data_IF_138906658856
#
_entry.id   IF_138906658856
#
_cell.length_a   1.000
_cell.length_b   1.000
_cell.length_c   1.000
_cell.angle_alpha   90.00
_cell.angle_beta   90.00
_cell.angle_gamma   90.00
#
_symmetry.space_group_name_H-M   'P 1'
#
loop_
_entity.id
_entity.type
_entity.pdbx_description
1 polymer ?
#
# COMPACT_ATOMS: atom_id res chain seq x y z
N UNK A 1 21.65 -24.47 38.95
CA UNK A 1 21.17 -23.80 37.60
C UNK A 1 20.51 -21.77 38.81
N UNK A 2 21.00 -21.02 38.08
CA UNK A 2 20.70 -20.00 38.27
C UNK A 2 19.05 -19.87 37.94
N UNK A 3 18.63 -19.37 39.23
CA UNK A 3 17.32 -18.44 39.57
C UNK A 3 16.74 -17.56 37.96
N UNK A 4 15.55 -18.06 37.56
CA UNK A 4 15.09 -17.74 36.60
C UNK A 4 14.00 -16.67 36.60
N UNK A 5 14.76 -15.53 37.04
CA UNK A 5 14.23 -14.55 37.39
C UNK A 5 12.86 -14.01 36.39
N UNK A 6 11.59 -14.03 36.94
CA UNK A 6 10.68 -13.38 36.35
C UNK A 6 10.54 -12.83 35.20
N UNK A 7 10.56 -12.92 34.12
CA UNK A 7 10.30 -12.11 32.98
C UNK A 7 8.87 -11.36 33.47
N UNK A 8 9.25 -10.12 32.81
CA UNK A 8 7.68 -9.07 32.82
C UNK A 8 7.03 -9.40 31.35
N UNK A 9 5.30 -9.89 31.72
CA UNK A 9 4.96 -9.74 30.16
C UNK A 9 4.55 -8.36 29.60
N UNK A 10 4.43 -7.92 28.33
CA UNK A 10 4.97 -6.85 27.67
C UNK A 10 3.55 -7.07 26.54
N UNK A 11 2.98 -6.38 26.07
CA UNK A 11 1.98 -6.59 24.71
C UNK A 11 2.99 -6.04 23.28
N UNK A 12 2.51 -6.20 22.35
CA UNK A 12 2.84 -5.73 21.03
C UNK A 12 3.13 -4.46 21.06
N UNK A 13 2.81 -3.45 22.01
CA UNK A 13 2.68 -1.88 22.24
C UNK A 13 2.61 -1.47 23.64
N UNK A 14 3.35 -0.69 23.76
CA UNK A 14 3.25 -0.18 25.10
C UNK A 14 3.49 1.47 25.32
N UNK A 15 3.11 2.03 26.51
CA UNK A 15 3.25 2.95 27.20
C UNK A 15 4.83 2.94 27.44
N UNK A 16 5.93 4.28 27.65
CA UNK A 16 7.14 4.03 28.25
C UNK A 16 6.86 5.41 29.00
N UNK A 17 7.90 6.11 29.52
CA UNK A 17 8.57 6.99 30.43
C UNK A 17 9.87 7.17 30.16
N UNK A 18 10.39 8.62 29.73
CA UNK A 18 11.68 9.23 30.04
C UNK A 18 11.83 9.87 31.40
N UNK A 19 12.28 9.03 32.50
CA UNK A 19 11.69 9.74 33.71
C UNK A 19 13.62 10.61 33.74
N UNK A 20 14.38 10.95 33.19
CA UNK A 20 15.68 12.11 33.58
C UNK A 20 15.11 13.40 32.58
N UNK A 21 14.26 12.60 32.22
CA UNK A 21 13.42 14.11 31.14
C UNK A 21 12.16 14.62 31.40
N UNK A 22 11.21 14.03 32.57
CA UNK A 22 9.82 14.28 33.00
C UNK A 22 8.72 13.23 31.49
N UNK A 23 9.25 13.07 30.86
CA UNK A 23 8.53 12.67 29.86
C UNK A 23 7.36 11.24 30.40
N UNK A 24 6.75 11.40 30.18
CA UNK A 24 5.56 10.05 30.82
C UNK A 24 4.74 9.71 29.60
N UNK A 25 4.00 8.37 29.71
CA UNK A 25 3.06 7.61 28.88
C UNK A 25 3.48 8.02 27.15
N UNK A 26 4.55 8.36 27.04
CA UNK A 26 4.84 7.28 25.17
C UNK A 26 5.02 5.83 24.46
N UNK A 27 4.10 6.17 23.63
CA UNK A 27 3.25 5.04 22.89
C UNK A 27 5.19 4.78 22.69
N UNK A 28 4.92 3.17 22.90
CA UNK A 28 6.39 2.35 21.82
C UNK A 28 5.68 1.61 21.35
N UNK A 29 6.47 0.80 19.89
CA UNK A 29 6.13 -0.39 19.38
C UNK A 29 6.95 -1.33 19.95
N UNK A 30 6.57 -2.47 20.15
CA UNK A 30 7.81 -3.70 20.78
C UNK A 30 8.34 -4.32 19.49
N UNK A 31 9.38 -4.47 18.95
CA UNK A 31 10.64 -5.06 18.24
C UNK A 31 11.15 -5.90 18.26
N UNK A 32 10.48 -7.06 18.07
CA UNK A 32 11.59 -8.56 18.97
C UNK A 32 12.48 -8.98 17.35
N UNK A 33 12.33 -8.36 16.42
CA UNK A 33 13.32 -8.22 15.49
C UNK A 33 14.54 -7.46 15.43
N UNK A 34 14.01 -6.21 15.82
CA UNK A 34 15.03 -5.39 15.96
C UNK A 34 16.09 -5.13 16.76
N UNK A 35 17.60 -5.36 16.49
CA UNK A 35 18.51 -5.14 17.42
C UNK A 35 18.73 -4.27 18.21
N UNK A 36 18.15 -3.16 17.89
CA UNK A 36 18.46 -1.40 18.87
C UNK A 36 17.42 -0.99 19.03
N UNK A 37 17.09 0.00 20.06
CA UNK A 37 15.77 0.83 20.11
C UNK A 37 15.76 1.69 19.21
N UNK A 38 14.82 2.45 18.90
CA UNK A 38 15.16 4.13 18.14
C UNK A 38 14.18 5.08 18.62
N UNK A 39 14.39 6.65 19.26
CA UNK A 39 13.66 7.40 19.55
C UNK A 39 13.59 8.46 18.50
N UNK A 40 12.27 8.79 18.46
CA UNK A 40 12.00 10.35 17.58
C UNK A 40 13.04 11.57 17.81
N UNK A 41 13.88 11.94 17.75
CA UNK A 41 14.52 13.24 17.98
C UNK A 41 14.81 14.36 16.79
N UNK A 42 14.74 15.61 17.40
CA UNK A 42 14.63 16.36 16.54
C UNK A 42 16.00 17.60 16.56
N UNK A 43 16.39 18.30 15.79
CA UNK A 43 17.47 19.27 16.17
C UNK A 43 19.03 18.94 16.46
N UNK A 44 19.19 18.22 15.91
CA UNK A 44 20.23 17.49 16.24
C UNK A 44 21.86 18.26 15.60
N UNK A 45 22.58 18.19 16.48
CA UNK A 45 23.82 19.26 16.69
C UNK A 45 24.98 18.78 17.01
N UNK A 46 25.73 18.27 17.02
CA UNK A 46 27.26 17.73 17.87
C UNK A 46 28.27 19.00 17.25
N UNK A 47 28.74 19.48 18.06
CA UNK A 47 29.36 20.50 18.67
C UNK A 47 30.47 20.44 19.49
N UNK A 48 31.91 20.71 19.16
CA UNK A 48 32.87 20.67 20.25
C UNK A 48 33.21 19.01 21.14
N UNK A 49 32.28 18.02 20.39
CA UNK A 49 32.30 16.57 21.31
C UNK A 49 31.27 16.62 21.90
N UNK A 50 30.54 17.52 21.70
CA UNK A 50 28.49 17.27 22.67
C UNK A 50 27.78 17.07 21.67
N UNK A 51 26.91 16.28 22.17
CA UNK A 51 25.60 16.36 20.88
C UNK A 51 24.31 16.94 21.66
N UNK A 52 23.94 17.82 20.77
CA UNK A 52 22.60 18.35 21.61
C UNK A 52 21.62 17.81 20.49
N UNK A 53 20.46 17.69 21.16
CA UNK A 53 19.09 17.27 20.74
C UNK A 53 18.15 17.04 21.06
N UNK A 54 17.10 17.70 20.63
CA UNK A 54 15.52 17.22 21.27
C UNK A 54 14.87 16.05 21.03
N UNK A 55 14.38 15.46 22.39
CA UNK A 55 12.86 14.39 21.78
C UNK A 55 11.90 15.04 21.26
N UNK A 56 11.10 14.33 20.27
CA UNK A 56 10.31 14.84 19.40
C UNK A 56 10.05 16.26 18.65
N UNK A 57 9.45 16.72 17.86
CA UNK A 57 9.52 18.26 17.30
C UNK A 57 8.04 18.81 17.87
N UNK A 58 8.15 20.09 17.77
CA UNK A 58 6.71 20.97 17.85
C UNK A 58 5.21 20.83 17.24
N UNK A 59 5.34 19.79 16.68
CA UNK A 59 4.11 19.37 16.41
C UNK A 59 3.72 18.19 17.10
N UNK A 60 4.49 17.18 18.02
CA UNK A 60 4.03 16.02 18.58
C UNK A 60 3.41 16.67 19.53
N UNK A 61 2.62 16.12 20.26
CA UNK A 61 1.93 15.99 21.59
C UNK A 61 2.96 15.70 22.99
N UNK A 62 4.07 14.99 22.83
CA UNK A 62 5.09 14.96 23.61
C UNK A 62 6.20 15.59 23.90
N UNK A 63 5.92 17.07 22.71
CA UNK A 63 7.24 17.95 22.77
C UNK A 63 7.31 18.81 24.10
N UNK A 64 8.81 18.87 24.57
CA UNK A 64 8.51 19.82 25.58
C UNK A 64 9.49 20.66 25.47
N UNK A 65 10.28 21.00 23.92
CA UNK A 65 11.51 21.66 23.83
C UNK A 65 12.55 21.82 24.65
N UNK A 66 12.55 20.38 25.45
CA UNK A 66 13.65 20.53 26.15
C UNK A 66 14.90 20.00 25.29
N UNK A 67 16.38 20.60 25.49
CA UNK A 67 17.29 20.16 25.16
C UNK A 67 17.94 19.44 25.73
N UNK A 68 18.56 17.95 25.21
CA UNK A 68 18.96 16.91 25.63
C UNK A 68 20.50 17.46 25.48
N UNK A 69 21.56 17.05 26.16
CA UNK A 69 23.01 16.85 25.81
C UNK A 69 23.56 15.80 26.28
N UNK A 70 24.35 15.06 25.62
CA UNK A 70 25.51 14.16 25.59
C UNK A 70 26.54 14.26 25.38
N UNK A 71 27.38 13.83 26.38
CA UNK A 71 28.43 14.01 26.62
C UNK A 71 29.57 12.62 25.79
N UNK A 72 28.33 11.16 25.81
CA UNK A 72 28.66 9.89 25.52
C UNK A 72 27.68 9.64 24.85
N UNK A 73 28.27 9.67 23.45
CA UNK A 73 27.24 9.19 22.26
C UNK A 73 27.86 8.46 20.93
N UNK A 74 27.88 7.10 20.47
CA UNK A 74 28.23 6.69 19.46
C UNK A 74 27.53 7.08 18.27
N UNK A 75 28.42 6.79 17.11
CA UNK A 75 27.37 6.77 15.51
C UNK A 75 27.56 5.31 15.25
N UNK A 76 26.57 4.90 14.15
CA UNK A 76 26.05 3.81 13.47
C UNK A 76 26.21 4.37 12.56
N UNK A 77 26.45 3.35 11.51
CA UNK A 77 25.65 3.87 10.05
C UNK A 77 24.59 2.69 9.86
N UNK A 78 23.38 3.26 9.77
CA UNK A 78 22.19 2.05 9.35
C UNK A 78 22.50 2.41 7.77
N UNK A 79 22.36 0.94 7.36
CA UNK A 79 21.84 1.03 6.02
C UNK A 79 20.47 0.04 5.94
N UNK A 80 19.79 1.47 5.70
CA UNK A 80 18.49 0.71 5.70
C UNK A 80 18.28 -0.03 3.76
N UNK A 81 17.11 -0.98 3.50
CA UNK A 81 17.30 -1.69 2.18
C UNK A 81 16.98 -0.08 0.79
N UNK A 82 17.26 0.72 0.99
CA UNK A 82 17.55 1.56 0.37
C UNK A 82 19.23 2.04 -0.06
N UNK A 83 19.85 1.72 0.41
CA UNK A 83 21.23 1.42 -0.01
C UNK A 83 21.68 2.52 0.17
N UNK A 84 21.08 4.07 0.67
CA UNK A 84 22.09 4.97 1.39
C UNK A 84 22.25 4.79 3.09
N UNK A 85 23.97 4.73 3.40
CA UNK A 85 24.31 4.44 4.67
C UNK A 85 23.74 5.74 5.17
N UNK A 86 23.01 5.82 6.39
CA UNK A 86 22.07 7.19 7.25
C UNK A 86 23.46 7.28 8.32
N UNK A 87 24.20 7.62 8.47
CA UNK A 87 25.11 8.19 9.99
C UNK A 87 23.79 8.30 11.16
N UNK A 88 23.88 7.94 12.12
CA UNK A 88 23.00 8.27 13.45
C UNK A 88 23.47 8.23 14.27
N UNK A 89 23.20 9.15 15.28
CA UNK A 89 23.75 8.84 16.32
C UNK A 89 23.25 7.94 17.75
N UNK A 90 23.53 7.22 18.21
CA UNK A 90 23.48 6.32 19.51
C UNK A 90 24.06 7.29 20.42
N UNK A 91 22.60 7.31 21.73
CA UNK A 91 22.81 7.83 22.87
C UNK A 91 22.13 6.76 24.19
N UNK A 92 22.52 6.85 25.32
CA UNK A 92 22.03 6.22 26.27
C UNK A 92 21.18 6.94 26.98
N UNK A 93 20.08 5.92 27.39
CA UNK A 93 18.93 7.30 27.61
C UNK A 93 18.35 6.29 28.74
N UNK A 94 18.10 6.87 29.66
CA UNK A 94 17.19 5.81 31.00
C UNK A 94 15.50 5.95 30.17
N UNK A 95 15.20 4.78 30.42
CA UNK A 95 13.57 4.61 29.94
C UNK A 95 12.55 4.04 30.69
N UNK A 96 11.32 3.96 31.32
CA UNK A 96 10.69 3.03 32.26
C UNK A 96 9.53 2.33 31.72
N UNK A 97 9.79 1.08 31.40
CA UNK A 97 8.82 0.56 30.80
C UNK A 97 8.28 -0.67 31.83
N UNK A 98 6.96 -1.00 31.76
CA UNK A 98 6.24 -1.72 32.45
C UNK A 98 6.46 -1.82 34.47
N UNK A 99 6.85 -0.44 34.51
CA UNK A 99 7.33 -0.21 36.00
C UNK A 99 8.99 -0.42 36.18
N UNK A 100 9.30 -0.98 35.12
CA UNK A 100 10.78 -1.43 35.17
C UNK A 100 11.52 -0.57 34.82
N UNK A 101 12.63 0.21 35.43
CA UNK A 101 13.75 1.40 34.82
C UNK A 101 15.05 0.83 34.16
N UNK A 102 15.25 1.33 32.94
CA UNK A 102 15.98 0.32 32.17
C UNK A 102 17.02 1.59 31.40
N UNK A 103 18.28 1.43 31.53
CA UNK A 103 19.38 2.50 30.70
C UNK A 103 19.84 1.26 29.25
N UNK A 104 19.24 2.34 28.59
CA UNK A 104 20.10 1.02 27.17
C UNK A 104 20.09 2.47 25.77
N UNK A 105 21.09 2.31 25.02
CA UNK A 105 21.04 2.54 23.66
C UNK A 105 20.29 2.58 22.95
N UNK A 106 19.52 4.22 22.45
CA UNK A 106 18.85 4.93 21.58
C UNK A 106 19.37 5.24 20.34
N UNK A 107 19.06 4.72 18.99
CA UNK A 107 19.24 5.23 17.89
C UNK A 107 18.38 6.63 17.74
N UNK A 108 19.15 7.66 17.49
CA UNK A 108 18.18 8.84 17.78
C UNK A 108 17.49 9.17 15.66
N UNK A 109 16.30 9.14 15.49
CA UNK A 109 16.45 9.35 13.73
C UNK A 109 14.83 10.23 14.16
N UNK A 110 14.97 10.89 13.09
CA UNK A 110 13.17 11.73 12.85
C UNK A 110 12.41 10.55 12.22
N UNK A 111 11.16 10.51 13.32
CA UNK A 111 10.34 9.41 13.67
C UNK A 111 8.72 10.27 13.21
N UNK A 112 8.56 11.51 12.86
CA UNK A 112 7.73 12.21 12.81
C UNK A 112 6.45 11.60 11.85
N UNK A 113 7.07 10.65 10.96
CA UNK A 113 5.77 9.84 9.83
C UNK A 113 5.55 8.15 10.45
N UNK A 114 5.44 7.95 11.82
CA UNK A 114 5.25 7.11 12.38
C UNK A 114 4.29 6.63 13.52
N UNK A 115 3.54 5.74 13.29
CA UNK A 115 2.77 5.44 14.75
C UNK A 115 3.09 6.30 16.12
N UNK A 116 4.17 4.71 16.28
CA UNK A 116 5.10 5.33 17.36
C UNK A 116 6.27 6.29 16.85
N UNK A 117 6.38 6.65 18.22
CA UNK A 117 7.64 7.83 18.39
C UNK A 117 8.50 7.02 18.98
N UNK A 118 8.62 6.02 19.70
CA UNK A 118 9.44 5.11 19.97
C UNK A 118 9.26 3.48 19.96
N UNK A 119 10.65 2.90 18.94
CA UNK A 119 10.41 1.55 18.76
C UNK A 119 11.64 0.68 19.78
N UNK A 120 11.19 -0.16 20.93
CA UNK A 120 11.78 -0.74 21.56
C UNK A 120 12.40 -1.76 21.10
N UNK A 121 13.64 -1.96 20.94
CA UNK A 121 14.27 -3.28 20.24
C UNK A 121 14.95 -4.31 21.49
N UNK A 122 15.60 -5.50 20.89
CA UNK A 122 15.89 -6.42 21.62
C UNK A 122 16.78 -6.24 22.63
N UNK A 123 17.76 -5.37 22.33
CA UNK A 123 18.80 -4.48 23.28
C UNK A 123 17.72 -3.84 24.46
N UNK A 124 16.67 -3.67 24.59
CA UNK A 124 16.03 -2.98 26.11
C UNK A 124 15.40 -4.90 26.61
N UNK A 125 14.98 -5.30 25.81
CA UNK A 125 14.27 -6.48 25.86
C UNK A 125 14.54 -7.69 26.66
N UNK A 126 15.63 -8.04 25.82
CA UNK A 126 16.44 -8.81 26.53
C UNK A 126 17.05 -9.50 27.51
N UNK A 127 16.62 -10.73 28.07
CA UNK A 127 16.32 -11.03 29.80
C UNK A 127 15.49 -10.49 30.49
N UNK A 128 14.45 -9.25 30.30
CA UNK A 128 14.02 -8.62 30.81
C UNK A 128 12.47 -8.87 30.62
N UNK A 129 12.11 -8.52 29.72
CA UNK A 129 10.81 -9.32 29.12
C UNK A 129 10.09 -10.32 28.44
N UNK A 130 8.89 -10.48 28.56
CA UNK A 130 8.24 -11.51 27.12
C UNK A 130 7.28 -11.00 26.84
N UNK A 131 7.06 -10.91 25.36
CA UNK A 131 6.24 -9.82 24.55
C UNK A 131 4.62 -11.18 24.46
N UNK A 132 3.69 -10.70 24.73
CA UNK A 132 2.88 -11.85 24.69
C UNK A 132 1.31 -10.85 23.52
N UNK A 133 1.58 -11.50 22.14
CA UNK A 133 0.84 -10.60 21.52
C UNK A 133 -0.90 -10.57 21.81
N UNK A 134 -1.28 -11.38 22.79
CA UNK A 134 -2.61 -11.66 23.21
C UNK A 134 -2.90 -9.88 24.32
N UNK A 135 -2.06 -9.56 24.65
CA UNK A 135 -1.96 -8.82 25.90
C UNK A 135 -1.74 -7.53 25.06
N UNK A 136 -1.77 -6.11 26.06
CA UNK A 136 -1.25 -4.70 25.72
C UNK A 136 -2.43 -3.97 25.56
N UNK A 137 -2.66 -2.87 25.86
CA UNK A 137 -3.45 -2.13 25.45
C UNK A 137 -3.03 -1.48 23.72
N UNK A 138 -4.10 -2.10 22.68
CA UNK A 138 -3.93 -1.50 21.57
C UNK A 138 -4.07 -0.06 21.54
N UNK A 139 -3.26 0.66 21.55
CA UNK A 139 -2.72 1.91 20.65
C UNK A 139 -3.12 2.43 19.39
N UNK A 140 -3.70 1.09 18.74
CA UNK A 140 -5.17 0.79 17.87
C UNK A 140 -6.20 1.55 18.57
N UNK A 141 -7.04 1.69 19.36
CA UNK A 141 -8.09 2.26 20.24
C UNK A 141 -8.08 3.42 19.25
N UNK A 142 -7.16 4.67 19.50
CA UNK A 142 -7.49 5.67 19.47
C UNK A 142 -6.96 5.94 17.41
N UNK A 143 -6.52 4.79 16.82
CA UNK A 143 -6.39 5.19 15.41
C UNK A 143 -8.00 4.44 14.83
N UNK A 144 -8.77 3.41 15.24
CA UNK A 144 -10.06 2.89 15.52
C UNK A 144 -10.63 4.19 15.59
N UNK A 145 -10.63 4.95 16.49
CA UNK A 145 -11.56 5.76 17.27
C UNK A 145 -11.16 6.98 15.83
N UNK A 146 -10.20 7.16 15.74
CA UNK A 146 -9.79 8.11 14.08
C UNK A 146 -10.74 7.94 13.16
N UNK A 147 -10.00 6.45 12.83
CA UNK A 147 -10.88 5.92 11.67
C UNK A 147 -12.46 5.68 11.64
N UNK A 148 -12.78 5.50 12.88
CA UNK A 148 -14.70 5.73 13.12
C UNK A 148 -15.00 7.06 13.05
N UNK A 149 -14.50 8.18 13.35
CA UNK A 149 -14.78 9.44 12.85
C UNK A 149 -14.48 9.66 11.61
N UNK A 150 -13.68 9.56 11.11
CA UNK A 150 -13.31 9.97 9.35
C UNK A 150 -15.08 9.00 8.57
N UNK A 151 -14.60 7.50 8.76
CA UNK A 151 -15.94 6.61 8.17
C UNK A 151 -17.65 7.31 8.68
N UNK A 152 -17.76 7.92 9.80
CA UNK A 152 -19.05 8.78 10.01
C UNK A 152 -18.90 10.14 9.35
N UNK A 153 -17.78 10.46 8.90
CA UNK A 153 -17.73 11.81 8.60
C UNK A 153 -18.19 11.78 6.80
N UNK A 154 -17.50 10.46 6.30
CA UNK A 154 -17.62 10.03 5.08
C UNK A 154 -19.32 9.08 4.74
N UNK A 155 -20.18 9.17 5.94
CA UNK A 155 -21.24 8.39 5.72
C UNK A 155 -21.86 8.87 4.59
N UNK A 156 -23.04 8.21 3.93
CA UNK A 156 -23.71 9.01 3.15
C UNK A 156 -24.67 10.20 3.72
N UNK A 157 -24.07 11.54 3.40
CA UNK A 157 -24.72 12.52 4.06
C UNK A 157 -26.10 12.82 2.92
N UNK A 158 -26.94 13.32 3.05
CA UNK A 158 -28.17 13.84 2.49
C UNK A 158 -27.73 14.08 1.04
N UNK A 159 -27.52 13.01 0.38
CA UNK A 159 -27.27 13.16 -1.26
C UNK A 159 -28.40 13.24 -2.15
N UNK A 160 -28.58 14.44 -2.84
CA UNK A 160 -29.67 14.45 -3.91
C UNK A 160 -30.29 13.14 -4.78
N UNK A 161 -31.63 12.37 -4.89
CA UNK A 161 -31.56 11.38 -5.38
C UNK A 161 -31.59 11.78 -6.65
N UNK A 162 -31.52 10.57 -7.34
CA UNK A 162 -31.18 10.54 -9.01
C UNK A 162 -32.49 10.64 -9.64
N UNK A 163 -32.78 11.48 -10.53
CA UNK A 163 -33.54 11.08 -11.06
C UNK A 163 -33.67 10.14 -11.96
N UNK A 164 -33.36 9.12 -12.35
CA UNK A 164 -32.66 7.90 -12.97
C UNK A 164 -32.55 6.82 -12.27
N UNK A 165 -32.76 5.89 -11.96
CA UNK A 165 -32.58 4.76 -10.83
C UNK A 165 -31.74 3.85 -11.87
N UNK A 166 -30.74 3.44 -11.53
CA UNK A 166 -29.96 2.43 -12.19
C UNK A 166 -30.14 0.80 -11.66
N UNK A 167 -30.19 -0.45 -12.36
CA UNK A 167 -29.71 -1.70 -11.80
C UNK A 167 -28.22 -1.87 -11.58
N UNK A 168 -27.94 -1.81 -10.00
CA UNK A 168 -26.15 -1.85 -10.23
C UNK A 168 -25.96 -3.04 -9.51
N UNK A 169 -24.65 -4.37 -10.20
CA UNK A 169 -24.75 -5.33 -9.42
C UNK A 169 -22.81 -5.21 -9.25
N UNK A 170 -22.91 -5.24 -8.11
CA UNK A 170 -20.94 -5.36 -7.14
C UNK A 170 -20.70 -6.74 -7.35
N UNK A 171 -20.08 -7.06 -8.07
CA UNK A 171 -19.45 -7.86 -8.19
C UNK A 171 -18.03 -8.78 -7.19
N UNK A 172 -18.60 -9.02 -5.79
CA UNK A 172 -17.59 -9.14 -4.96
C UNK A 172 -17.63 -10.57 -3.98
N UNK A 173 -16.32 -11.01 -3.46
CA UNK A 173 -16.19 -12.26 -2.85
C UNK A 173 -17.41 -11.99 -1.47
N UNK A 174 -17.77 -10.53 -0.99
CA UNK A 174 -18.13 -10.53 0.16
C UNK A 174 -18.82 -9.48 -0.15
N UNK A 175 -19.67 -9.15 1.06
CA UNK A 175 -20.14 -7.89 1.29
C UNK A 175 -19.40 -6.75 2.25
N UNK A 176 -18.74 -7.60 3.21
CA UNK A 176 -17.78 -6.88 4.68
C UNK A 176 -16.85 -6.16 4.14
N UNK A 177 -16.13 -6.11 2.70
CA UNK A 177 -15.06 -5.27 2.55
C UNK A 177 -15.71 -3.76 2.25
N UNK A 178 -14.61 -3.25 2.88
CA UNK A 178 -14.84 -1.94 3.13
C UNK A 178 -15.65 -0.63 1.72
N UNK A 179 -14.72 -1.34 1.07
CA UNK A 179 -14.80 -0.53 -0.69
C UNK A 179 -16.18 -0.89 -1.16
N UNK A 180 -16.72 -2.17 -0.93
CA UNK A 180 -18.02 -2.97 -1.45
C UNK A 180 -18.94 -2.43 -0.59
N UNK A 181 -19.02 -2.31 0.90
CA UNK A 181 -19.78 -1.68 1.49
C UNK A 181 -20.15 0.15 1.41
N UNK A 182 -18.94 0.69 1.36
CA UNK A 182 -18.99 2.52 0.99
C UNK A 182 -19.85 2.25 -0.44
N UNK A 183 -19.63 1.60 -1.49
CA UNK A 183 -19.73 1.69 -3.31
C UNK A 183 -21.37 1.51 -3.04
N UNK A 184 -21.94 0.47 -2.34
CA UNK A 184 -23.10 -0.39 -1.99
C UNK A 184 -24.34 1.00 -1.06
N UNK A 185 -23.46 1.38 -0.29
CA UNK A 185 -24.31 2.74 1.07
C UNK A 185 -24.29 3.85 -0.14
N UNK A 186 -23.33 4.51 -0.68
CA UNK A 186 -23.61 5.60 -1.73
C UNK A 186 -24.51 5.35 -2.62
N UNK A 187 -24.47 4.13 -3.25
CA UNK A 187 -25.04 4.21 -4.54
C UNK A 187 -26.65 3.78 -4.18
N UNK A 188 -27.23 3.13 -3.52
CA UNK A 188 -28.36 3.33 -1.99
C UNK A 188 -28.69 4.76 -1.87
N UNK A 189 -27.96 5.20 -1.13
CA UNK A 189 -28.48 6.94 -0.78
C UNK A 189 -28.52 7.68 -1.91
N UNK A 190 -28.11 7.39 -3.41
CA UNK A 190 -28.32 8.14 -3.78
C UNK A 190 -29.75 7.41 -5.18
N UNK A 191 -30.05 6.58 -4.72
CA UNK A 191 -31.78 6.62 -5.12
C UNK A 191 -31.60 4.60 -6.38
N UNK A 192 -30.33 4.34 -6.49
CA UNK A 192 -30.08 2.98 -7.35
C UNK A 192 -30.67 1.92 -6.49
N UNK A 193 -30.69 1.03 -7.42
CA UNK A 193 -31.11 -0.60 -6.69
C UNK A 193 -29.79 -1.34 -6.73
N UNK A 194 -29.13 -1.67 -5.58
CA UNK A 194 -27.79 -2.21 -5.65
C UNK A 194 -28.01 -3.44 -4.97
N UNK A 195 -27.27 -4.59 -5.85
CA UNK A 195 -26.98 -5.83 -5.97
C UNK A 195 -25.14 -6.07 -5.73
N UNK A 196 -25.04 -6.65 -4.46
CA UNK A 196 -23.88 -7.25 -4.08
C UNK A 196 -23.81 -9.06 -4.75
N UNK A 197 -23.06 -9.42 -5.27
CA UNK A 197 -22.51 -10.57 -5.71
C UNK A 197 -21.75 -11.48 -5.93
N UNK A 198 -21.59 -12.43 -5.21
CA UNK A 198 -20.60 -13.13 -4.80
C UNK A 198 -20.28 -14.00 -6.48
N UNK A 199 -19.64 -13.66 -7.32
CA UNK A 199 -19.29 -13.92 -8.78
C UNK A 199 -18.27 -15.21 -8.89
N UNK A 200 -17.66 -16.12 -7.10
CA UNK A 200 -17.56 -17.57 -7.44
C UNK A 200 -18.35 -18.48 -6.68
N UNK A 201 -19.76 -18.19 -6.84
CA UNK A 201 -20.70 -18.89 -6.90
C UNK A 201 -21.71 -18.44 -8.32
N UNK A 202 -21.75 -17.69 -8.98
CA UNK A 202 -22.01 -17.63 -10.21
C UNK A 202 -21.92 -18.54 -10.87
N UNK A 203 -22.45 -19.26 -11.85
CA UNK A 203 -22.34 -20.02 -13.16
C UNK A 203 -23.44 -19.31 -14.19
N UNK A 204 -23.35 -19.76 -15.42
CA UNK A 204 -23.28 -19.25 -16.71
C UNK A 204 -24.16 -20.27 -17.96
N UNK A 205 -24.91 -20.10 -17.90
CA UNK A 205 -25.18 -20.38 -19.97
C UNK A 205 -24.61 -19.96 -20.82
N UNK A 206 -24.39 -20.95 -21.48
CA UNK A 206 -24.04 -20.85 -23.64
C UNK A 206 -24.90 -20.63 -24.08
N UNK A 207 -25.94 -19.74 -24.35
CA UNK A 207 -26.33 -20.37 -25.48
C UNK A 207 -26.86 -19.05 -26.59
N UNK A 208 -27.60 -19.45 -28.06
CA UNK A 208 -27.23 -18.97 -29.13
C UNK A 208 -28.10 -17.07 -28.56
N UNK A 209 -27.76 -15.70 -28.28
CA UNK A 209 -28.17 -15.01 -28.43
C UNK A 209 -29.11 -14.69 -26.58
N UNK A 210 -28.29 -15.66 -26.41
CA UNK A 210 -28.85 -15.47 -24.38
C UNK A 210 -28.06 -15.61 -23.66
N UNK A 211 -27.12 -14.83 -23.53
CA UNK A 211 -26.23 -15.07 -22.21
C UNK A 211 -26.83 -14.66 -20.92
N UNK A 212 -26.82 -15.52 -20.35
CA UNK A 212 -27.27 -15.39 -18.51
C UNK A 212 -26.28 -16.07 -17.75
N UNK A 213 -26.62 -15.03 -16.57
CA UNK A 213 -25.87 -15.36 -15.39
C UNK A 213 -26.69 -15.84 -14.09
N UNK A 214 -26.23 -17.12 -13.14
CA UNK A 214 -27.11 -17.47 -12.35
C UNK A 214 -26.56 -17.50 -11.09
N UNK A 215 -27.29 -16.95 -10.08
CA UNK A 215 -26.97 -17.47 -8.84
C UNK A 215 -27.92 -17.52 -7.86
N UNK A 216 -27.32 -18.84 -7.23
CA UNK A 216 -28.41 -19.67 -5.95
C UNK A 216 -29.67 -19.97 -6.39
N UNK A 217 -29.17 -20.94 -7.96
CA UNK A 217 -30.21 -21.64 -8.39
C UNK A 217 -30.78 -20.83 -9.61
N UNK A 218 -30.65 -19.46 -9.13
CA UNK A 218 -31.84 -18.49 -9.81
C UNK A 218 -30.96 -17.67 -11.34
N UNK A 219 -31.81 -17.34 -12.24
CA UNK A 219 -31.58 -16.51 -13.37
C UNK A 219 -31.48 -14.54 -12.49
N UNK A 220 -29.88 -14.33 -13.07
CA UNK A 220 -30.06 -13.19 -12.36
C UNK A 220 -30.43 -11.94 -13.25
N UNK A 221 -31.13 -10.74 -13.22
CA UNK A 221 -31.81 -9.91 -14.17
C UNK A 221 -31.10 -9.45 -14.36
N UNK A 222 -31.08 -8.37 -15.64
CA UNK A 222 -30.79 -7.96 -16.36
C UNK A 222 -29.98 -6.01 -15.09
N UNK A 223 -28.94 -5.93 -15.04
CA UNK A 223 -28.40 -5.06 -14.65
C UNK A 223 -27.28 -3.74 -15.36
N UNK A 224 -28.05 -2.49 -15.01
CA UNK A 224 -27.29 -1.51 -16.31
C UNK A 224 -26.06 -0.90 -15.97
N UNK A 225 -25.53 -1.62 -14.82
CA UNK A 225 -24.48 -1.24 -14.25
C UNK A 225 -23.65 -2.61 -13.63
N UNK A 226 -22.25 -3.19 -13.78
CA UNK A 226 -21.84 -3.71 -13.10
C UNK A 226 -20.42 -3.30 -12.57
N UNK A 227 -19.91 -3.07 -11.17
CA UNK A 227 -18.70 -3.02 -10.91
C UNK A 227 -18.00 -4.00 -10.17
N UNK A 228 -17.17 -4.37 -11.35
CA UNK A 228 -16.35 -5.58 -10.35
C UNK A 228 -15.04 -5.60 -10.01
N UNK A 229 -15.37 -6.20 -8.40
CA UNK A 229 -14.08 -6.39 -7.17
C UNK A 229 -13.70 -7.23 -7.44
N UNK A 230 -12.90 -7.89 -8.52
CA UNK A 230 -12.34 -9.17 -8.52
C UNK A 230 -11.02 -9.22 -8.14
N UNK A 231 -10.88 -10.19 -7.46
CA UNK A 231 -9.60 -10.61 -6.65
C UNK A 231 -8.89 -11.35 -7.40
N UNK A 232 -7.29 -10.82 -7.75
CA UNK A 232 -7.06 -11.18 -8.56
C UNK A 232 -6.32 -12.87 -8.65
N UNK A 233 -6.59 -13.89 -7.16
CA UNK A 233 -6.47 -14.93 -7.27
C UNK A 233 -8.14 -16.06 -8.48
N UNK A 234 -8.76 -14.91 -8.81
CA UNK A 234 -10.17 -15.42 -9.33
C UNK A 234 -9.89 -14.76 -10.48
N UNK A 235 -9.05 -13.95 -11.12
CA UNK A 235 -8.98 -13.48 -12.42
C UNK A 235 -9.84 -14.05 -13.58
N UNK A 236 -9.77 -15.66 -13.77
CA UNK A 236 -9.77 -15.95 -14.78
C UNK A 236 -11.24 -16.15 -15.11
N UNK A 237 -11.95 -16.63 -13.81
CA UNK A 237 -13.50 -17.03 -13.41
C UNK A 237 -14.28 -15.56 -13.58
N UNK A 238 -14.13 -14.68 -12.75
CA UNK A 238 -14.50 -13.19 -12.03
C UNK A 238 -14.21 -12.50 -13.37
N UNK A 239 -13.72 -12.64 -14.25
CA UNK A 239 -13.61 -11.89 -16.00
C UNK A 239 -14.22 -12.71 -16.36
N UNK A 240 -14.52 -13.74 -16.59
CA UNK A 240 -15.61 -14.52 -17.79
C UNK A 240 -17.10 -13.91 -16.79
N UNK A 241 -17.08 -13.51 -15.60
CA UNK A 241 -18.65 -13.45 -14.91
C UNK A 241 -18.63 -12.28 -15.43
N UNK A 242 -17.74 -11.33 -15.42
CA UNK A 242 -17.84 -9.66 -15.92
C UNK A 242 -18.27 -9.89 -17.61
N UNK A 243 -17.49 -10.23 -18.04
CA UNK A 243 -17.96 -10.39 -19.49
C UNK A 243 -19.22 -11.02 -19.88
N UNK A 244 -19.92 -11.75 -18.72
CA UNK A 244 -21.44 -12.40 -19.44
C UNK A 244 -22.16 -11.36 -19.31
N UNK A 245 -21.83 -10.78 -18.33
CA UNK A 245 -22.61 -9.17 -18.20
C UNK A 245 -22.82 -8.42 -19.46
N UNK A 246 -21.59 -8.09 -19.74
CA UNK A 246 -21.32 -7.66 -20.58
C UNK A 246 -21.86 -7.75 -22.45
N UNK A 247 -22.09 -9.39 -22.32
CA UNK A 247 -22.47 -9.31 -23.65
C UNK A 247 -24.33 -9.33 -22.87
N UNK A 248 -24.30 -9.09 -22.28
CA UNK A 248 -26.08 -8.74 -21.89
C UNK A 248 -26.41 -7.26 -21.80
N UNK A 249 -25.32 -6.15 -22.29
CA UNK A 249 -24.87 -5.12 -22.73
C UNK A 249 -25.10 -4.42 -21.58
N UNK A 250 -24.51 -4.79 -19.99
CA UNK A 250 -24.09 -4.12 -19.01
C UNK A 250 -23.40 -3.34 -19.34
N UNK A 251 -23.22 -2.00 -18.33
CA UNK A 251 -22.29 -0.96 -18.40
C UNK A 251 -20.95 -1.67 -17.53
N UNK A 252 -20.01 -2.42 -17.62
CA UNK A 252 -19.02 -2.58 -16.43
C UNK A 252 -18.13 -1.35 -16.54
N UNK A 253 -18.17 -1.00 -14.85
CA UNK A 253 -16.80 -0.02 -14.61
C UNK A 253 -15.51 -0.40 -14.89
N UNK A 254 -14.86 -1.24 -14.76
CA UNK A 254 -13.92 -2.07 -15.71
C UNK A 254 -13.86 -2.75 -16.45
N UNK A 255 -13.80 -3.26 -17.53
CA UNK A 255 -14.08 -4.57 -18.26
C UNK A 255 -13.34 -5.38 -18.29
N UNK A 256 -14.01 -6.99 -18.80
CA UNK A 256 -13.58 -8.19 -18.55
C UNK A 256 -12.09 -7.84 -19.47
N UNK A 257 -11.74 -7.36 -20.08
CA UNK A 257 -10.36 -7.26 -20.95
C UNK A 257 -9.24 -6.16 -20.23
N UNK A 258 -9.97 -5.27 -19.73
CA UNK A 258 -9.34 -4.24 -19.30
C UNK A 258 -8.72 -4.48 -17.81
N UNK A 259 -9.51 -5.45 -16.82
CA UNK A 259 -8.95 -6.03 -15.62
C UNK A 259 -7.97 -7.40 -16.03
N UNK A 260 -7.85 -8.03 -17.18
CA UNK A 260 -7.27 -8.93 -17.81
C UNK A 260 -5.77 -8.49 -17.96
N UNK A 261 -5.47 -7.26 -18.41
CA UNK A 261 -4.90 -6.51 -18.84
C UNK A 261 -3.88 -5.85 -17.76
N UNK A 262 -4.49 -4.91 -16.60
CA UNK A 262 -3.91 -4.72 -15.50
C UNK A 262 -3.84 -5.67 -14.79
N UNK A 263 -3.24 -6.67 -14.71
CA UNK A 263 -2.72 -8.00 -13.88
C UNK A 263 -2.06 -9.02 -14.75
N UNK A 264 -1.95 -8.90 -16.02
CA UNK A 264 -0.61 -9.18 -16.54
C UNK A 264 0.55 -8.32 -16.72
N UNK A 265 1.18 -8.29 -15.66
CA UNK A 265 2.59 -6.95 -16.07
C UNK A 265 3.37 -6.77 -16.57
N UNK A 266 3.40 -7.58 -17.24
CA UNK A 266 4.22 -6.98 -18.72
C UNK A 266 3.34 -6.83 -19.54
N UNK A 267 2.14 -7.12 -20.04
CA UNK A 267 1.48 -6.77 -21.24
C UNK A 267 0.73 -4.74 -20.49
N UNK A 268 0.63 -4.67 -19.43
CA UNK A 268 0.58 -3.72 -18.69
C UNK A 268 1.53 -2.77 -18.91
N UNK A 269 3.13 -3.14 -18.66
CA UNK A 269 4.27 -2.36 -18.64
C UNK A 269 4.44 -2.15 -20.14
N UNK A 270 4.32 -2.82 -21.11
CA UNK A 270 3.74 -2.46 -22.49
C UNK A 270 3.27 -1.58 -23.59
N UNK A 271 2.21 -1.68 -22.32
CA UNK A 271 0.81 -0.75 -22.78
C UNK A 271 1.52 0.64 -22.57
N UNK A 272 2.19 0.82 -21.24
CA UNK A 272 2.20 1.63 -20.49
C UNK A 272 3.69 2.54 -21.39
N UNK A 273 4.56 1.86 -21.80
CA UNK A 273 5.99 2.18 -22.14
C UNK A 273 5.26 2.87 -23.88
N UNK A 274 4.60 2.11 -24.49
CA UNK A 274 3.94 2.79 -26.00
C UNK A 274 2.92 3.77 -25.68
N UNK A 275 2.43 4.42 -24.55
CA UNK A 275 1.68 5.61 -24.36
C UNK A 275 2.56 6.59 -23.70
N UNK A 276 3.92 6.46 -23.70
CA UNK A 276 5.11 7.74 -23.43
C UNK A 276 4.53 7.54 -21.73
N UNK A 277 4.43 6.23 -20.85
CA UNK A 277 4.08 6.56 -19.68
C UNK A 277 5.68 6.03 -18.83
N UNK A 278 6.03 7.21 -17.85
CA UNK A 278 7.63 6.78 -17.52
C UNK A 278 7.18 5.77 -16.78
N UNK A 279 7.72 4.73 -16.95
CA UNK A 279 8.02 3.75 -15.97
C UNK A 279 9.51 2.97 -15.51
N UNK A 280 9.64 2.49 -14.82
CA UNK A 280 11.28 2.23 -14.79
C UNK A 280 11.73 0.88 -15.59
N UNK A 281 12.95 1.27 -16.38
CA UNK A 281 13.20 0.63 -17.21
C UNK A 281 12.92 -1.08 -16.44
N UNK A 282 12.42 -1.70 -17.67
CA UNK A 282 12.26 -3.02 -17.14
C UNK A 282 12.66 -4.21 -18.24
N UNK A 283 12.79 -4.83 -18.33
CA UNK A 283 13.70 -5.84 -19.49
C UNK A 283 12.67 -7.08 -19.23
N UNK A 284 12.46 -7.87 -19.75
CA UNK A 284 11.51 -9.67 -19.93
C UNK A 284 12.57 -10.53 -20.53
N UNK A 285 12.94 -11.22 -19.80
CA UNK A 285 13.63 -12.58 -20.68
C UNK A 285 12.82 -14.19 -20.38
N UNK A 286 13.31 -14.84 -21.19
CA UNK A 286 13.15 -16.18 -20.71
C UNK A 286 14.68 -16.91 -20.85
N UNK A 287 14.38 -18.43 -20.48
CA UNK A 287 15.47 -19.23 -20.20
C UNK A 287 16.24 -19.22 -21.82
N UNK A 288 16.84 -18.84 -22.46
CA UNK A 288 17.99 -18.98 -23.69
C UNK A 288 18.61 -17.64 -23.41
N UNK A 289 18.28 -16.63 -22.60
CA UNK A 289 19.02 -15.11 -22.21
C UNK A 289 20.67 -15.25 -21.42
N UNK A 290 21.17 -14.63 -21.55
CA UNK A 290 22.55 -14.25 -21.23
C UNK A 290 22.13 -13.52 -19.90
N UNK A 291 21.68 -14.18 -18.66
CA UNK A 291 22.01 -13.29 -17.46
C UNK A 291 22.56 -12.04 -17.25
N UNK A 292 23.64 -12.61 -17.57
CA UNK A 292 24.54 -10.65 -17.40
C UNK A 292 24.21 -9.59 -17.92
N UNK A 293 23.37 -9.92 -19.53
CA UNK A 293 23.48 -9.21 -20.46
C UNK A 293 21.50 -8.73 -19.73
N UNK A 294 21.02 -9.34 -19.41
CA UNK A 294 19.82 -9.32 -19.07
C UNK A 294 20.01 -7.68 -17.68
N UNK A 295 21.13 -8.30 -16.69
CA UNK A 295 21.08 -7.10 -15.99
C UNK A 295 21.80 -5.88 -16.18
N UNK A 296 22.77 -5.94 -17.00
CA UNK A 296 22.88 -4.46 -17.75
C UNK A 296 22.09 -3.54 -18.79
N UNK A 297 20.87 -4.50 -19.74
CA UNK A 297 20.29 -3.97 -19.92
C UNK A 297 19.17 -3.50 -19.42
N UNK A 298 18.79 -3.90 -17.85
CA UNK A 298 18.09 -3.12 -16.85
C UNK A 298 19.09 -1.66 -16.09
N UNK A 299 19.98 -1.85 -16.52
CA UNK A 299 20.71 -0.52 -16.21
C UNK A 299 22.27 -0.75 -15.02
N UNK A 300 22.34 -2.17 -14.95
CA UNK A 300 23.07 -2.90 -13.94
C UNK A 300 22.62 -2.99 -12.10
N UNK A 301 22.99 -3.43 -11.58
CA UNK A 301 22.76 -3.77 -10.32
C UNK A 301 22.54 -2.64 -9.34
N UNK A 302 22.01 -2.37 -8.29
CA UNK A 302 21.37 -3.21 -7.97
C UNK A 302 19.82 -3.06 -8.94
N UNK A 303 18.89 -4.46 -8.84
CA UNK A 303 18.17 -4.74 -9.97
C UNK A 303 16.86 -5.55 -8.96
N UNK A 304 15.58 -5.18 -9.27
CA UNK A 304 14.49 -5.42 -8.81
C UNK A 304 13.73 -6.50 -10.21
N UNK A 305 13.66 -7.93 -9.67
CA UNK A 305 12.61 -9.10 -10.19
C UNK A 305 11.99 -9.43 -9.94
N UNK A 306 10.98 -9.37 -10.57
CA UNK A 306 9.45 -9.83 -10.29
C UNK A 306 9.14 -10.91 -11.05
N UNK A 307 8.18 -11.93 -10.37
CA UNK A 307 7.41 -12.58 -11.12
C UNK A 307 6.10 -11.83 -11.71
N UNK A 308 6.48 -12.64 -12.95
CA UNK A 308 5.47 -12.20 -14.05
C UNK A 308 3.62 -12.31 -13.38
N UNK A 309 3.62 -13.23 -12.85
CA UNK A 309 2.41 -13.91 -11.79
C UNK A 309 3.06 -14.07 -10.01
N UNK A 310 1.95 -12.67 -9.90
CA UNK A 310 1.83 -12.55 -8.41
C UNK A 310 1.11 -11.56 -7.58
N UNK A 311 1.26 -11.39 -6.65
CA UNK A 311 -0.07 -10.55 -5.49
C UNK A 311 0.54 -10.24 -4.31
N UNK A 312 0.81 -9.35 -3.78
CA UNK A 312 1.28 -8.50 -2.34
C UNK A 312 2.95 -8.84 -2.18
N UNK A 313 3.57 -8.60 -3.03
CA UNK A 313 4.74 -8.35 -2.93
C UNK A 313 5.58 -9.38 -2.89
N UNK A 314 5.07 -10.98 -2.78
CA UNK A 314 5.65 -12.38 -3.10
C UNK A 314 5.76 -12.28 -4.13
N UNK A 315 7.71 -12.39 -4.55
CA UNK A 315 8.12 -13.31 -5.75
C UNK A 315 8.57 -11.32 -6.25
N UNK A 316 8.64 -10.39 -5.06
CA UNK A 316 9.17 -9.25 -5.21
C UNK A 316 10.59 -9.66 -5.39
N UNK A 317 12.12 -9.79 -5.38
CA UNK A 317 13.10 -9.68 -5.09
C UNK A 317 14.28 -8.36 -5.23
N UNK A 318 14.83 -7.38 -4.21
CA UNK A 318 15.95 -6.81 -4.85
C UNK A 318 17.24 -7.78 -4.64
N UNK A 319 17.96 -7.64 -5.60
CA UNK A 319 19.49 -7.94 -5.73
C UNK A 319 20.34 -6.91 -6.32
N UNK A 320 20.90 -6.69 -5.07
CA UNK A 320 21.89 -5.51 -4.86
C UNK A 320 23.51 -5.79 -5.27
N UNK A 321 23.70 -6.98 -6.11
CA UNK A 321 24.51 -7.62 -7.34
C UNK A 321 24.52 -8.30 -8.06
N UNK A 322 25.49 -7.80 -9.54
CA UNK A 322 24.70 -9.06 -10.47
C UNK A 322 25.23 -10.64 -9.89
N UNK A 323 25.96 -10.95 -9.20
CA UNK A 323 25.75 -12.59 -8.67
C UNK A 323 24.15 -13.13 -8.10
N UNK A 324 24.23 -11.81 -6.95
CA UNK A 324 22.78 -12.18 -6.62
C UNK A 324 21.60 -12.38 -7.06
N UNK A 325 21.51 -10.97 -8.27
CA UNK A 325 20.44 -11.36 -9.65
C UNK A 325 20.82 -12.25 -10.69
N UNK A 326 21.93 -12.83 -10.92
CA UNK A 326 22.03 -13.96 -11.41
C UNK A 326 21.53 -15.28 -10.78
N UNK A 327 21.77 -15.64 -9.29
CA UNK A 327 21.33 -16.48 -8.50
C UNK A 327 19.90 -16.39 -8.63
N UNK A 328 19.51 -15.39 -8.76
CA UNK A 328 17.26 -15.54 -8.52
C UNK A 328 17.10 -15.66 -9.79
N UNK A 329 17.67 -15.23 -10.76
CA UNK A 329 17.09 -15.77 -12.07
C UNK A 329 17.00 -16.68 -12.76
N UNK A 330 18.16 -17.28 -12.36
CA UNK A 330 18.77 -19.15 -12.37
C UNK A 330 17.41 -19.90 -11.79
N UNK A 331 17.36 -19.37 -10.36
CA UNK A 331 16.09 -20.44 -9.91
C UNK A 331 14.87 -20.58 -10.16
N UNK A 332 14.81 -19.22 -10.62
CA UNK A 332 13.40 -19.04 -11.71
C UNK A 332 13.13 -19.45 -12.38
N UNK A 333 14.04 -19.80 -13.50
CA UNK A 333 14.23 -20.86 -14.88
C UNK A 333 14.15 -22.02 -14.39
N UNK A 334 14.83 -22.57 -13.34
CA UNK A 334 14.85 -24.20 -12.92
C UNK A 334 13.25 -24.19 -12.33
N UNK A 335 12.70 -23.05 -12.12
CA UNK A 335 11.40 -23.50 -11.57
C UNK A 335 10.41 -23.21 -12.54
N UNK A 336 10.94 -22.92 -13.89
CA UNK A 336 9.82 -22.33 -15.00
C UNK A 336 8.60 -21.27 -14.88
N UNK A 337 9.57 -20.54 -14.08
CA UNK A 337 8.76 -18.97 -13.60
C UNK A 337 9.04 -17.95 -14.58
N UNK A 338 7.95 -17.29 -15.39
CA UNK A 338 8.16 -16.01 -16.12
C UNK A 338 8.29 -15.15 -14.71
N UNK A 339 9.78 -14.21 -15.10
CA UNK A 339 9.79 -13.32 -14.38
C UNK A 339 10.42 -11.76 -14.88
N UNK A 340 10.45 -10.87 -14.72
CA UNK A 340 10.91 -9.30 -15.36
C UNK A 340 12.31 -8.94 -14.12
N UNK A 341 13.11 -8.89 -14.31
CA UNK A 341 13.82 -7.34 -14.61
C UNK A 341 14.19 -5.93 -14.41
N UNK A 342 14.04 -5.38 -13.51
CA UNK A 342 13.61 -3.93 -13.56
C UNK A 342 15.05 -3.45 -12.78
N UNK A 343 14.92 -1.69 -13.29
CA UNK A 343 15.74 -0.80 -12.78
C UNK A 343 15.23 -0.80 -10.77
N UNK A 344 15.87 -0.80 -10.00
CA UNK A 344 15.73 0.03 -9.08
C UNK A 344 16.17 1.28 -9.17
N UNK A 345 14.85 1.63 -8.91
CA UNK A 345 14.88 3.08 -8.58
C UNK A 345 14.93 3.91 -6.70
N UNK A 346 16.39 4.34 -6.50
CA UNK A 346 16.87 4.07 -5.13
C UNK A 346 16.23 5.47 -4.11
N UNK A 347 16.26 5.91 -5.09
CA UNK A 347 15.91 7.60 -4.69
C UNK A 347 14.47 7.26 -4.05
N UNK A 348 13.56 6.03 -4.62
CA UNK A 348 12.44 6.01 -4.11
C UNK A 348 12.20 4.65 -3.24
N UNK A 349 13.36 4.47 -2.67
CA UNK A 349 13.00 2.71 -2.21
C UNK A 349 12.07 3.02 -0.38
N UNK A 350 11.93 1.92 -0.53
CA UNK A 350 10.95 2.24 0.55
C UNK A 350 9.77 3.10 0.44
N UNK A 351 9.43 3.91 -0.35
CA UNK A 351 8.44 4.51 -0.59
C UNK A 351 7.52 4.83 -1.70
N UNK A 352 6.19 4.13 -2.01
CA UNK A 352 5.33 4.78 -3.48
C UNK A 352 4.38 5.71 -3.02
N UNK A 353 3.93 5.79 -3.75
CA UNK A 353 2.77 7.11 -4.13
C UNK A 353 1.25 5.99 -4.89
N UNK A 354 0.48 5.88 -4.02
CA UNK A 354 -1.16 5.57 -4.58
C UNK A 354 -1.80 6.42 -4.63
N UNK A 355 -2.48 6.78 -6.13
CA UNK A 355 -3.09 7.56 -6.47
C UNK A 355 -4.28 7.00 -7.27
N UNK A 356 -5.31 7.16 -6.58
CA UNK A 356 -6.74 6.93 -6.82
C UNK A 356 -7.63 7.83 -8.37
N UNK A 357 -7.58 7.04 -9.50
CA UNK A 357 -8.49 7.91 -10.45
C UNK A 357 -9.61 7.34 -10.56
N UNK A 358 -10.27 8.48 -10.80
CA UNK A 358 -12.44 8.28 -11.64
C UNK A 358 -12.28 9.38 -12.10
N UNK A 359 -12.39 8.94 -13.96
CA UNK A 359 -13.44 9.52 -14.85
C UNK A 359 -12.30 10.75 -15.20
N UNK A 360 -11.00 10.59 -15.64
CA UNK A 360 -9.66 11.00 -15.92
C UNK A 360 -9.57 12.23 -14.52
N UNK A 361 -9.58 12.15 -13.39
CA UNK A 361 -9.28 13.32 -12.23
C UNK A 361 -8.69 11.72 -11.39
N UNK A 362 -7.50 12.81 -10.80
CA UNK A 362 -7.01 12.39 -9.75
C UNK A 362 -8.06 12.69 -8.51
N UNK A 363 -8.39 11.68 -7.92
CA UNK A 363 -9.70 11.86 -5.96
C UNK A 363 -9.02 11.93 -5.35
N UNK A 364 -7.66 10.86 -5.10
CA UNK A 364 -7.21 10.93 -4.13
C UNK A 364 -5.94 10.70 -4.16
N UNK A 365 -4.70 11.16 -3.11
CA UNK A 365 -3.45 10.34 -3.37
C UNK A 365 -2.80 10.28 -1.79
N UNK A 366 -2.25 9.25 -1.56
CA UNK A 366 -1.54 8.80 -0.49
C UNK A 366 -0.32 7.94 -0.55
N UNK A 367 1.08 8.62 -0.14
CA UNK A 367 2.45 8.09 -0.05
C UNK A 367 2.21 6.95 1.21
N UNK A 368 2.89 5.72 0.61
CA UNK A 368 3.04 4.75 1.83
C UNK A 368 4.58 4.28 1.66
N UNK A 369 4.98 4.67 3.22
CA UNK A 369 6.05 4.31 2.92
C UNK A 369 6.29 2.89 4.24
N UNK A 370 7.37 1.83 4.26
CA UNK A 370 8.10 1.03 4.46
C UNK A 370 8.00 1.59 6.52
N UNK A 371 7.68 0.34 6.67
CA UNK A 371 8.12 0.62 8.40
C UNK A 371 9.56 0.03 8.90
N UNK A 372 10.19 -0.77 7.83
CA UNK A 372 11.14 -1.37 8.19
C UNK A 372 12.19 -1.30 6.84
N UNK A 373 13.31 -1.53 6.89
CA UNK A 373 14.52 -1.69 6.30
C UNK A 373 14.01 -2.89 5.10
N UNK A 374 12.68 -2.49 4.72
CA UNK A 374 12.26 -3.47 3.31
C UNK A 374 12.19 -2.46 2.29
N UNK A 375 12.28 -2.52 1.04
CA UNK A 375 12.42 -1.28 -0.01
C UNK A 375 10.81 -1.68 -0.71
N UNK A 376 10.02 -3.00 -0.04
CA UNK A 376 8.58 -2.37 -0.43
C UNK A 376 7.75 -1.75 0.78
N UNK A 377 7.16 -0.86 0.02
CA UNK A 377 6.11 0.23 0.70
C UNK A 377 4.50 -0.56 0.82
N UNK A 378 4.57 -1.23 0.93
CA UNK A 378 3.23 -2.29 0.79
C UNK A 378 2.38 -1.85 2.05
N UNK A 379 1.30 -1.16 2.26
CA UNK A 379 0.53 -1.17 3.43
C UNK A 379 0.08 -2.18 4.37
N UNK A 380 -0.31 -3.04 3.28
CA UNK A 380 -1.00 -4.55 3.80
C UNK A 380 -0.31 -5.03 4.70
N UNK A 381 1.24 -4.67 4.94
CA UNK A 381 2.51 -5.11 5.57
C UNK A 381 3.03 -4.03 6.59
N UNK A 382 1.86 -3.31 7.12
CA UNK A 382 2.10 -2.25 7.88
C UNK A 382 2.75 -1.09 7.99
N UNK A 383 3.00 -0.41 6.75
CA UNK A 383 3.44 0.48 6.25
C UNK A 383 2.56 1.77 6.37
N UNK A 384 3.29 2.56 6.79
CA UNK A 384 2.33 3.96 6.68
C UNK A 384 1.73 4.85 5.64
N UNK A 385 0.46 5.49 5.94
CA UNK A 385 0.13 6.35 4.51
C UNK A 385 0.08 8.13 5.13
N UNK A 386 0.25 8.65 4.05
CA UNK A 386 0.11 10.20 4.78
C UNK A 386 -0.43 10.37 3.50
N UNK A 387 -1.67 11.79 3.52
CA UNK A 387 -1.87 12.35 2.23
C UNK A 387 -0.69 13.29 1.51
N UNK A 388 -0.84 13.11 0.20
CA UNK A 388 0.31 13.65 -0.80
C UNK A 388 0.11 14.33 -1.49
N UNK A 389 0.24 15.38 -1.61
CA UNK A 389 -0.12 16.51 -2.86
C UNK A 389 0.93 16.50 -4.33
N UNK A 390 0.04 15.91 -5.15
CA UNK A 390 0.84 15.46 -6.56
C UNK A 390 1.71 16.51 -7.33
N UNK A 391 2.40 16.75 -7.75
CA UNK A 391 2.74 17.64 -8.60
C UNK A 391 1.85 17.59 -9.88
N UNK A 392 2.11 18.61 -10.59
CA UNK A 392 1.35 18.75 -12.10
C UNK A 392 1.59 17.37 -13.23
N UNK A 393 2.85 17.30 -13.16
CA UNK A 393 3.54 15.99 -13.92
C UNK A 393 3.32 14.29 -13.18
N UNK A 394 3.05 14.19 -11.89
CA UNK A 394 2.57 13.05 -11.57
C UNK A 394 0.92 12.79 -11.33
N UNK A 395 0.34 13.98 -11.65
CA UNK A 395 -1.44 14.04 -11.66
C UNK A 395 -1.66 13.36 -13.35
N UNK A 396 -0.92 13.98 -14.43
CA UNK A 396 -0.42 13.98 -15.94
C UNK A 396 -0.57 12.29 -16.00
N UNK A 397 0.80 11.67 -15.55
CA UNK A 397 0.61 10.82 -15.48
C UNK A 397 -0.05 9.44 -14.85
N UNK A 398 -0.12 9.58 -13.90
CA UNK A 398 -1.54 9.03 -13.15
C UNK A 398 -2.86 8.91 -14.39
N UNK A 399 -3.13 10.01 -14.40
CA UNK A 399 -4.21 10.26 -15.58
C UNK A 399 -3.66 9.06 -16.55
N UNK A 400 -3.26 9.41 -17.20
CA UNK A 400 -2.52 8.73 -18.74
C UNK A 400 -2.28 7.29 -18.27
N UNK A 401 -1.78 7.15 -17.40
CA UNK A 401 -1.24 5.62 -17.20
C UNK A 401 -2.86 4.73 -17.01
N UNK A 402 -4.13 5.49 -16.43
CA UNK A 402 -5.71 5.37 -16.35
C UNK A 402 -5.67 4.72 -17.71
N UNK A 403 -5.48 6.19 -18.47
CA UNK A 403 -6.50 6.29 -19.85
C UNK A 403 -5.44 4.83 -20.58
N UNK A 404 -4.68 4.60 -20.54
CA UNK A 404 -3.70 3.60 -21.04
C UNK A 404 -4.01 2.55 -20.92
N UNK A 405 -4.74 2.27 -20.03
CA UNK A 405 -5.01 0.95 -18.84
C UNK A 405 -6.81 1.05 -19.65
N UNK A 406 -7.44 2.07 -20.25
CA UNK A 406 -8.84 2.12 -20.28
C UNK A 406 -9.28 1.64 -19.21
N UNK A 407 -8.99 1.82 -18.13
CA UNK A 407 -9.66 1.73 -16.41
C UNK A 407 -10.43 3.51 -16.05
N UNK A 408 -11.79 3.42 -16.25
CA UNK A 408 -12.28 4.31 -15.56
C UNK A 408 -11.81 4.87 -13.97
N UNK A 409 -12.06 3.27 -13.66
CA UNK A 409 -11.80 4.01 -11.94
C UNK A 409 -10.14 2.92 -11.73
N UNK A 410 -9.59 3.32 -11.25
CA UNK A 410 -8.24 2.48 -10.90
C UNK A 410 -7.21 2.78 -9.44
N UNK A 411 -6.66 2.46 -9.34
CA UNK A 411 -5.60 3.12 -8.51
C UNK A 411 -4.26 2.93 -9.20
N UNK A 412 -3.28 4.12 -9.34
CA UNK A 412 -1.77 3.90 -10.21
C UNK A 412 -1.11 4.01 -8.77
N UNK A 413 -0.05 3.68 -8.62
CA UNK A 413 1.08 2.96 -8.14
C UNK A 413 2.46 3.58 -8.48
N UNK A 414 2.33 4.92 -7.97
CA UNK A 414 4.11 5.44 -8.50
C UNK A 414 5.07 5.39 -7.39
N UNK A 415 6.25 6.22 -8.47
CA UNK A 415 7.44 6.91 -7.54
C UNK A 415 8.09 7.49 -8.29
N UNK A 416 8.52 8.90 -7.27
CA UNK A 416 9.49 9.73 -7.62
C UNK A 416 10.80 9.30 -7.81
N UNK A 417 11.41 9.36 -9.48
CA UNK A 417 12.67 9.40 -10.13
C UNK A 417 13.05 10.74 -9.96
N UNK A 418 14.08 10.93 -9.95
CA UNK A 418 15.53 12.01 -10.89
C UNK A 418 14.72 12.81 -12.62
N UNK A 419 14.50 11.44 -12.93
CA UNK A 419 13.63 11.84 -14.32
C UNK A 419 12.61 11.83 -14.41
N UNK A 420 11.56 12.15 -13.66
CA UNK A 420 10.19 12.41 -13.25
C UNK A 420 8.91 10.77 -12.65
N UNK A 421 8.30 10.98 -12.75
CA UNK A 421 7.09 10.06 -12.10
C UNK A 421 7.50 8.32 -12.95
N UNK A 422 7.69 7.63 -12.56
CA UNK A 422 7.42 5.95 -12.49
C UNK A 422 6.20 5.26 -12.13
N UNK A 423 5.44 5.32 -12.73
CA UNK A 423 4.23 4.22 -13.21
C UNK A 423 5.00 2.70 -12.38
N UNK A 424 4.64 2.10 -11.31
CA UNK A 424 5.26 0.73 -10.87
C UNK A 424 3.67 -0.39 -11.01
N UNK A 425 2.59 -0.02 -11.30
CA UNK A 425 0.96 -0.46 -11.28
C UNK A 425 0.04 0.11 -11.73
N UNK A 426 -0.87 -0.59 -12.35
CA UNK A 426 -1.99 0.29 -12.06
C UNK A 426 -3.40 -1.23 -12.15
N UNK A 427 -4.17 -0.48 -10.74
CA UNK A 427 -5.11 -1.48 -10.03
C UNK A 427 -6.57 -1.38 -10.60
N UNK A 428 -7.04 -2.40 -10.93
CA UNK A 428 -8.42 -2.36 -11.87
C UNK A 428 -9.62 -2.50 -10.56
N UNK A 429 -9.14 -3.06 -9.65
CA UNK A 429 -9.45 -3.07 -8.16
C UNK A 429 -8.77 -2.90 -7.20
N UNK A 430 -8.23 -1.39 -7.14
CA UNK A 430 -8.01 -0.70 -6.18
C UNK A 430 -8.89 -0.69 -4.70
N UNK A 431 -8.24 -1.06 -3.90
CA UNK A 431 -8.94 -0.61 -2.34
C UNK A 431 -9.22 1.20 -2.33
N UNK A 432 -10.52 1.37 -1.63
CA UNK A 432 -10.54 2.97 -1.53
C UNK A 432 -10.38 3.33 0.30
N UNK A 433 -10.16 2.18 0.77
CA UNK A 433 -10.42 2.06 2.10
C UNK A 433 -9.35 3.00 2.81
N UNK A 434 -7.52 2.48 2.87
CA UNK A 434 -6.78 3.65 3.29
C UNK A 434 -6.88 5.03 2.40
N UNK A 435 -6.75 5.00 1.72
CA UNK A 435 -7.19 6.62 0.78
C UNK A 435 -8.01 7.43 1.10
N UNK A 436 -9.52 6.86 1.33
CA UNK A 436 -10.18 7.84 2.23
C UNK A 436 -9.96 8.06 3.79
N UNK A 437 -9.89 6.89 4.91
CA UNK A 437 -9.50 7.00 5.38
C UNK A 437 -8.23 8.12 6.31
N UNK A 438 -7.13 8.17 5.29
CA UNK A 438 -5.69 9.34 5.23
C UNK A 438 -6.40 10.60 4.81
N UNK A 439 -7.23 10.90 3.83
CA UNK A 439 -7.36 12.01 2.86
C UNK A 439 -8.73 12.57 3.51
N UNK A 440 -9.66 12.03 4.40
CA UNK A 440 -11.01 12.49 4.33
C UNK A 440 -11.69 12.60 2.80
N UNK A 441 -11.39 11.98 2.03
CA UNK A 441 -12.12 12.30 0.73
C UNK A 441 -13.24 11.62 0.25
N UNK A 442 -14.05 11.63 0.13
CA UNK A 442 -15.53 10.91 -0.65
C UNK A 442 -15.28 10.40 -2.28
N UNK A 443 -14.08 8.96 -1.92
CA UNK A 443 -13.79 8.43 -3.08
C UNK A 443 -15.12 7.58 -3.66
N UNK A 444 -16.13 7.48 -3.06
CA UNK A 444 -17.24 6.15 -3.20
C UNK A 444 -17.79 7.17 -4.17
N UNK A 445 -18.31 8.11 -3.70
CA UNK A 445 -19.65 9.09 -4.52
C UNK A 445 -19.03 9.46 -5.85
N UNK A 446 -17.77 9.93 -5.81
CA UNK A 446 -16.78 10.32 -7.45
C UNK A 446 -17.00 9.15 -7.95
N UNK A 447 -17.01 8.07 -7.34
CA UNK A 447 -16.92 6.50 -8.52
C UNK A 447 -18.66 6.12 -9.21
N UNK A 448 -19.62 6.59 -8.12
CA UNK A 448 -21.29 6.37 -8.30
C UNK A 448 -21.42 7.71 -9.17
N UNK A 449 -21.19 8.76 -9.34
CA UNK A 449 -21.55 10.00 -10.07
C UNK A 449 -20.79 10.05 -11.37
N UNK A 450 -19.64 8.94 -11.32
CA UNK A 450 -19.30 8.15 -12.81
C UNK A 450 -19.87 7.74 -13.23
N UNK A 451 -20.49 6.40 -12.99
CA UNK A 451 -21.27 5.19 -12.79
C UNK A 451 -22.55 5.99 -13.74
N UNK A 452 -23.63 7.01 -13.00
CA UNK A 452 -24.65 7.96 -13.52
C UNK A 452 -24.16 8.38 -14.66
N UNK A 453 -23.29 8.95 -15.07
CA UNK A 453 -22.94 9.71 -16.20
C UNK A 453 -22.85 8.84 -17.50
N UNK A 454 -22.36 7.98 -17.11
CA UNK A 454 -21.75 6.80 -18.36
C UNK A 454 -22.54 5.38 -18.36
N UNK A 455 -23.25 5.06 -17.30
CA UNK A 455 -24.63 3.55 -17.69
C UNK A 455 -24.82 3.63 -18.83
N UNK A 456 -25.43 4.85 -19.39
CA UNK A 456 -26.21 4.78 -20.81
C UNK A 456 -25.67 5.51 -21.97
N UNK A 457 -24.11 5.49 -21.86
CA UNK A 457 -23.59 5.80 -23.11
C UNK A 457 -23.12 4.34 -23.72
N UNK A 458 -23.11 4.90 -25.49
CA UNK A 458 -22.84 3.74 -26.30
C UNK A 458 -21.31 3.30 -25.72
N UNK A 459 -21.29 1.71 -25.70
CA UNK A 459 -20.27 0.86 -25.43
C UNK A 459 -18.94 1.27 -26.48
N UNK A 460 -17.97 1.99 -26.57
CA UNK A 460 -17.06 2.28 -27.48
C UNK A 460 -16.01 1.04 -27.58
N UNK A 461 -15.60 0.26 -28.18
CA UNK A 461 -15.07 -1.01 -29.08
C UNK A 461 -13.67 -0.39 -27.86
N UNK A 462 -13.28 -1.54 -26.65
CA UNK A 462 -11.77 -1.45 -26.52
C UNK A 462 -10.59 -1.59 -27.81
N UNK A 463 -10.11 -0.68 -28.10
CA UNK A 463 -8.55 -0.36 -28.99
C UNK A 463 -7.31 -0.66 -28.34
N UNK A 464 -6.97 -1.24 -27.15
CA UNK A 464 -6.05 -0.64 -26.31
C UNK A 464 -5.18 -1.92 -26.58
N UNK A 465 -4.52 -1.40 -27.33
CA UNK A 465 -3.14 -3.02 -27.43
C UNK A 465 -3.91 -3.45 -28.94
N UNK A 466 -4.43 -3.02 -29.67
CA UNK A 466 -5.33 -3.51 -30.97
C UNK A 466 -3.83 -3.11 -31.89
#
# INVERSE_FOLDING_TARGET
>A
MPEQTKKIVIGPSEHLGFPELGLKDIPARIDTGARTSTVWASDIREQSGILQFVLFEKESEYYTGEQVTAVEFGKIIVTPSNGMAEERYVVKLQVQLAGKKIRASFTLANRSTQTYPVLVGRNVLRNKFVVDVATGKDLLDSEIEKAALVEAALAPKELGKTQQPLKIAILSKGAANYTTKRLKEIAVARGHDVKVINYAKCYMTMEKSKPVVYYNGKALPKFDVVIPRIAQSYTKYGTAVVRQFEMQGSFATASSIAINRSRDKLRATQILARQDVGIPKTVFARESANLEEIVDLAGGAPVIIKVARGTHGNGVVLAETKKAAKAVMQAFYVEGVNFMVQEFVKESAGTDIRVLVVGHRVVASVIRQSLDDDFRSNTHQGGVGKKVKLTEEEEKTAIRAAKAMNLPFCGVDMMRSADGPKVLEVNSSASIKTPELITGRDVATKIIEYVERNAKAKHKKDKVGA
#
